data_IF_207168505735
#
_entry.id   IF_207168505735
#
_cell.length_a   1.000
_cell.length_b   1.000
_cell.length_c   1.000
_cell.angle_alpha   90.00
_cell.angle_beta   90.00
_cell.angle_gamma   90.00
#
_symmetry.space_group_name_H-M   'P 1'
#
loop_
_entity.id
_entity.type
_entity.pdbx_description
1 polymer ?
#
# COMPACT_ATOMS: atom_id res chain seq x y z
N UNK A 1 -51.58 -16.47 30.65
CA UNK A 1 -50.71 -15.42 29.50
C UNK A 1 -49.39 -14.58 30.34
N UNK A 2 -48.82 -15.19 30.32
CA UNK A 2 -47.15 -14.10 30.86
C UNK A 2 -46.28 -13.48 29.95
N UNK A 3 -46.30 -12.24 29.58
CA UNK A 3 -44.96 -11.76 28.30
C UNK A 3 -44.39 -11.44 29.05
N UNK A 4 -42.91 -12.20 28.77
CA UNK A 4 -41.85 -11.13 29.07
C UNK A 4 -41.19 -10.54 27.53
N UNK A 5 -40.45 -8.95 28.25
CA UNK A 5 -39.77 -8.50 27.46
C UNK A 5 -38.78 -9.04 26.81
N UNK A 6 -38.39 -8.35 25.09
CA UNK A 6 -37.07 -8.70 24.89
C UNK A 6 -35.64 -7.76 25.68
N UNK A 7 -35.04 -7.97 26.09
CA UNK A 7 -33.67 -8.32 26.63
C UNK A 7 -32.66 -7.88 25.23
N UNK A 8 -32.65 -7.09 25.07
CA UNK A 8 -31.60 -5.95 24.11
C UNK A 8 -30.82 -5.79 25.88
N UNK A 9 -29.47 -6.67 25.72
CA UNK A 9 -28.07 -7.02 26.40
C UNK A 9 -27.03 -6.28 25.21
N UNK A 10 -26.97 -4.63 24.76
CA UNK A 10 -25.82 -4.25 24.17
C UNK A 10 -24.70 -4.28 25.34
N UNK A 11 -24.04 -5.01 25.31
CA UNK A 11 -22.65 -5.71 25.43
C UNK A 11 -21.95 -3.84 25.36
N UNK A 12 -21.41 -3.89 26.97
CA UNK A 12 -20.53 -1.89 27.09
C UNK A 12 -19.91 -2.35 25.54
N UNK A 13 -19.68 -0.97 25.19
CA UNK A 13 -18.35 -0.66 24.19
C UNK A 13 -17.18 -0.55 24.79
N UNK A 14 -16.41 -1.53 25.00
CA UNK A 14 -15.35 -1.35 24.92
C UNK A 14 -14.17 -0.22 24.51
N UNK A 15 -13.87 1.00 25.10
CA UNK A 15 -12.81 1.36 24.37
C UNK A 15 -11.74 0.89 23.97
N UNK A 16 -11.67 0.95 22.52
CA UNK A 16 -10.14 0.36 22.04
C UNK A 16 -9.56 1.84 21.32
N UNK A 17 -8.54 1.78 21.21
CA UNK A 17 -7.46 2.72 20.76
C UNK A 17 -7.99 2.62 19.43
N UNK A 18 -8.24 3.78 18.15
CA UNK A 18 -8.23 3.51 16.61
C UNK A 18 -7.66 2.76 16.03
N UNK A 19 -7.60 1.50 15.69
CA UNK A 19 -6.77 0.88 14.98
C UNK A 19 -7.37 1.12 13.13
N UNK A 20 -6.42 1.16 12.66
CA UNK A 20 -6.90 1.57 10.99
C UNK A 20 -8.10 0.74 10.28
N UNK A 21 -9.01 1.28 10.72
CA UNK A 21 -10.52 1.08 9.65
C UNK A 21 -10.45 1.73 8.18
N UNK A 22 -9.69 1.10 7.78
CA UNK A 22 -9.50 1.15 6.16
C UNK A 22 -10.41 2.82 6.20
N UNK A 23 -10.11 4.16 6.80
CA UNK A 23 -10.25 5.10 6.62
C UNK A 23 -9.04 5.94 5.78
N UNK A 24 -10.19 6.22 4.52
CA UNK A 24 -9.74 7.18 3.52
C UNK A 24 -10.07 8.15 3.40
N UNK A 25 -8.64 9.87 3.53
CA UNK A 25 -9.19 10.98 3.46
C UNK A 25 -9.80 11.47 2.51
N UNK A 26 -11.19 12.04 2.79
CA UNK A 26 -12.00 12.48 1.81
C UNK A 26 -11.88 13.92 1.78
N UNK A 27 -11.58 14.72 0.50
CA UNK A 27 -11.75 15.96 0.15
C UNK A 27 -12.57 16.60 -0.79
N UNK A 28 -13.71 17.68 0.11
CA UNK A 28 -14.53 18.06 -1.04
C UNK A 28 -13.74 19.76 -1.49
N UNK A 29 -14.16 20.31 -2.21
CA UNK A 29 -13.68 21.78 -2.91
C UNK A 29 -15.04 21.37 -4.51
N UNK A 30 -16.28 22.17 -3.78
CA UNK A 30 -17.07 22.24 -5.20
C UNK A 30 -17.87 23.54 -5.03
N UNK A 31 -18.06 24.02 -6.14
CA UNK A 31 -18.96 25.32 -6.14
C UNK A 31 -20.33 25.24 -6.94
N UNK A 32 -21.20 25.41 -6.85
CA UNK A 32 -22.54 25.64 -7.34
C UNK A 32 -23.37 26.79 -6.88
N UNK A 33 -23.93 27.59 -8.20
CA UNK A 33 -25.10 28.91 -7.51
C UNK A 33 -24.23 29.24 -6.48
N UNK A 34 -23.35 29.96 -6.54
CA UNK A 34 -22.46 30.76 -5.99
C UNK A 34 -22.14 30.40 -4.68
N UNK A 35 -22.46 29.32 -4.18
CA UNK A 35 -22.10 28.52 -2.95
C UNK A 35 -20.87 27.20 -3.09
N UNK A 36 -19.77 27.80 -1.66
CA UNK A 36 -19.13 27.08 -1.63
C UNK A 36 -19.24 25.91 -0.90
N UNK A 37 -18.68 24.55 -1.21
CA UNK A 37 -18.34 23.68 0.30
C UNK A 37 -17.01 23.09 0.01
N UNK A 38 -16.05 23.51 1.22
CA UNK A 38 -14.99 23.27 1.29
C UNK A 38 -15.06 22.43 2.77
N UNK A 39 -14.57 21.12 2.42
CA UNK A 39 -14.15 20.43 3.60
C UNK A 39 -13.36 19.07 3.62
N UNK A 40 -12.68 18.88 4.90
CA UNK A 40 -12.19 17.39 4.70
C UNK A 40 -12.23 16.60 5.84
N UNK A 41 -12.53 15.64 5.62
CA UNK A 41 -13.02 13.73 6.64
C UNK A 41 -12.37 13.00 6.35
N UNK A 42 -12.43 12.07 7.27
CA UNK A 42 -12.02 10.71 6.48
C UNK A 42 -13.35 9.82 6.30
N UNK A 43 -13.34 8.49 5.43
CA UNK A 43 -14.31 7.52 5.19
C UNK A 43 -14.01 6.24 5.26
N UNK A 44 -14.83 5.34 5.93
CA UNK A 44 -14.63 4.00 5.63
C UNK A 44 -14.44 3.44 4.22
N UNK A 45 -13.96 2.54 3.63
CA UNK A 45 -14.41 2.59 2.21
C UNK A 45 -15.33 1.39 2.00
N UNK A 46 -14.83 0.96 2.96
CA UNK A 46 -16.11 -0.32 3.18
C UNK A 46 -17.78 0.00 3.81
N UNK A 47 -18.19 1.51 3.94
CA UNK A 47 -19.02 1.19 4.88
C UNK A 47 -20.56 1.43 2.96
N UNK A 48 -21.24 0.87 2.93
CA UNK A 48 -22.16 0.66 1.70
C UNK A 48 -22.89 1.92 1.30
N UNK A 49 -23.16 1.77 -0.19
CA UNK A 49 -23.62 3.20 -0.46
C UNK A 49 -24.63 3.93 0.17
N UNK A 50 -25.36 3.34 0.77
CA UNK A 50 -26.28 4.06 1.27
C UNK A 50 -26.07 4.65 3.11
N UNK A 51 -24.74 4.32 3.16
CA UNK A 51 -23.91 5.16 4.20
C UNK A 51 -23.90 6.75 3.60
N UNK A 52 -23.32 6.57 2.27
CA UNK A 52 -22.53 7.14 1.86
C UNK A 52 -23.91 8.94 1.17
N UNK A 53 -24.48 7.68 0.88
CA UNK A 53 -25.74 8.87 0.34
C UNK A 53 -26.59 9.66 2.17
N UNK A 54 -26.72 8.90 2.58
CA UNK A 54 -27.14 9.12 4.27
C UNK A 54 -26.42 10.05 4.97
N UNK A 55 -25.21 10.00 4.23
CA UNK A 55 -24.08 11.34 5.10
C UNK A 55 -24.17 12.69 3.68
N UNK A 56 -24.35 12.34 2.27
CA UNK A 56 -24.41 13.20 1.59
C UNK A 56 -25.69 13.72 2.30
N UNK A 57 -27.07 13.58 1.94
CA UNK A 57 -28.37 13.68 2.36
C UNK A 57 -28.31 14.90 3.66
N UNK A 58 -27.38 14.30 4.78
CA UNK A 58 -27.11 15.04 6.41
C UNK A 58 -26.55 16.37 6.09
N UNK A 59 -25.19 16.26 5.50
CA UNK A 59 -24.43 17.56 4.96
C UNK A 59 -25.18 18.19 4.24
N UNK A 60 -26.02 18.34 3.22
CA UNK A 60 -26.71 19.33 2.41
C UNK A 60 -27.80 19.74 3.20
N UNK A 61 -28.39 18.94 4.28
CA UNK A 61 -29.52 19.75 5.30
C UNK A 61 -29.04 20.58 6.28
N UNK A 62 -27.89 20.29 6.92
CA UNK A 62 -27.05 20.37 8.22
C UNK A 62 -26.49 21.93 7.30
N UNK A 63 -26.05 21.98 6.30
CA UNK A 63 -25.60 23.11 6.07
C UNK A 63 -26.15 23.63 4.91
N UNK A 64 -27.61 23.73 5.14
CA UNK A 64 -28.06 23.93 3.98
C UNK A 64 -28.18 24.37 2.47
N UNK A 65 -27.42 23.81 2.04
CA UNK A 65 -26.93 23.43 0.34
C UNK A 65 -28.30 23.05 -0.22
N UNK A 66 -27.91 23.40 -1.54
CA UNK A 66 -28.69 23.28 -2.77
C UNK A 66 -28.53 21.47 -3.10
N UNK A 67 -29.93 21.09 -3.16
CA UNK A 67 -29.93 19.42 -3.77
C UNK A 67 -28.96 19.17 -4.49
N UNK A 68 -28.66 19.59 -5.22
CA UNK A 68 -27.98 19.40 -6.64
C UNK A 68 -26.23 18.85 -5.73
N UNK A 69 -26.06 19.39 -4.82
CA UNK A 69 -24.65 19.27 -3.88
C UNK A 69 -24.75 18.06 -3.46
N UNK A 70 -26.00 16.91 -3.08
CA UNK A 70 -26.03 15.86 -2.82
C UNK A 70 -25.58 14.45 -3.45
N UNK A 71 -25.92 14.99 -4.88
CA UNK A 71 -24.97 14.00 -5.86
C UNK A 71 -23.19 14.02 -6.15
N UNK A 72 -23.24 15.41 -6.31
CA UNK A 72 -21.43 15.99 -6.13
C UNK A 72 -20.87 15.14 -4.49
N UNK A 73 -21.39 15.28 -3.58
CA UNK A 73 -20.73 15.03 -2.54
C UNK A 73 -20.54 13.14 -2.44
N UNK A 74 -21.58 12.70 -3.25
CA UNK A 74 -21.76 11.60 -3.38
C UNK A 74 -20.34 10.68 -4.40
N UNK A 75 -20.72 11.51 -5.24
CA UNK A 75 -19.82 11.46 -6.50
C UNK A 75 -18.19 11.42 -5.91
N UNK A 76 -18.54 12.72 -4.89
CA UNK A 76 -16.67 12.68 -4.42
C UNK A 76 -16.39 11.65 -3.76
N UNK A 77 -16.95 11.08 -2.73
CA UNK A 77 -16.83 9.95 -1.72
C UNK A 77 -16.75 8.77 -2.80
N UNK A 78 -17.66 8.47 -3.47
CA UNK A 78 -17.31 7.15 -4.39
C UNK A 78 -16.41 7.23 -5.70
N UNK A 79 -15.95 8.63 -6.23
CA UNK A 79 -14.80 8.85 -7.23
C UNK A 79 -13.58 8.73 -6.95
N UNK A 80 -13.37 9.07 -5.20
CA UNK A 80 -12.40 8.75 -4.53
C UNK A 80 -11.78 7.24 -4.05
N UNK A 81 -12.84 6.50 -4.12
CA UNK A 81 -13.13 4.89 -4.06
C UNK A 81 -12.28 4.39 -5.41
N UNK A 82 -12.63 5.04 -6.51
CA UNK A 82 -11.70 4.86 -7.49
C UNK A 82 -10.90 5.04 -7.56
N UNK A 83 -9.83 5.78 -7.09
CA UNK A 83 -8.40 5.97 -6.59
C UNK A 83 -7.94 5.01 -6.09
N UNK A 84 -8.65 4.17 -4.85
CA UNK A 84 -8.86 2.54 -5.16
C UNK A 84 -8.81 1.89 -5.31
N UNK A 85 -8.37 1.73 -6.74
CA UNK A 85 -8.43 0.77 -7.79
C UNK A 85 -7.36 -0.44 -7.40
N UNK A 86 -7.31 -1.63 -7.46
CA UNK A 86 -6.44 -2.65 -6.89
C UNK A 86 -5.45 -1.99 -6.99
N UNK A 87 -4.58 -2.10 -6.37
CA UNK A 87 -3.19 -1.28 -6.47
C UNK A 87 -2.40 -2.76 -5.84
N UNK A 88 -1.90 -3.81 -7.40
CA UNK A 88 -1.25 -4.27 -7.19
C UNK A 88 0.11 -4.37 -7.73
N UNK A 89 1.24 -4.58 -6.91
CA UNK A 89 2.66 -4.39 -6.83
C UNK A 89 3.14 -5.84 -6.53
N UNK A 90 4.37 -5.88 -7.73
CA UNK A 90 4.89 -7.48 -7.38
C UNK A 90 6.30 -6.74 -6.14
N UNK A 91 6.27 -7.67 -5.29
CA UNK A 91 7.45 -7.66 -4.62
C UNK A 91 7.85 -9.01 -4.25
N UNK A 92 9.26 -8.58 -4.14
CA UNK A 92 10.50 -9.06 -4.12
C UNK A 92 10.92 -9.57 -3.19
N UNK A 93 11.10 -10.50 -2.37
CA UNK A 93 12.16 -10.99 -1.51
C UNK A 93 13.53 -12.07 -1.77
N UNK A 94 13.88 -11.03 -0.98
CA UNK A 94 15.32 -11.67 -0.92
C UNK A 94 16.28 -11.60 0.64
N UNK A 95 15.48 -12.58 1.32
CA UNK A 95 15.78 -12.92 2.64
C UNK A 95 16.90 -13.68 2.86
N UNK A 96 17.59 -13.15 3.93
CA UNK A 96 18.87 -14.00 4.51
C UNK A 96 19.14 -14.66 5.90
N UNK A 97 18.46 -15.26 6.86
CA UNK A 97 18.39 -16.06 7.96
C UNK A 97 19.33 -17.04 8.55
N UNK A 98 20.37 -16.77 9.63
CA UNK A 98 21.11 -17.66 9.56
C UNK A 98 21.60 -18.57 8.53
N UNK A 99 20.86 -19.74 7.99
CA UNK A 99 21.60 -20.55 7.58
C UNK A 99 20.40 -20.60 6.01
N UNK A 100 19.58 -19.68 6.12
CA UNK A 100 18.04 -19.90 5.48
C UNK A 100 18.14 -18.65 3.83
N UNK A 101 18.24 -18.65 3.08
CA UNK A 101 17.64 -17.75 2.06
C UNK A 101 17.22 -18.23 1.24
N UNK A 102 15.86 -17.14 1.38
CA UNK A 102 14.51 -17.24 0.71
C UNK A 102 14.47 -16.02 -0.35
N UNK A 103 14.30 -16.62 -1.67
CA UNK A 103 14.43 -15.82 -2.50
C UNK A 103 12.94 -15.99 -3.57
N UNK A 104 12.08 -14.73 -3.80
CA UNK A 104 10.85 -15.14 -4.06
C UNK A 104 10.50 -13.63 -4.40
N UNK A 105 9.55 -13.99 -5.70
CA UNK A 105 8.38 -12.60 -6.26
C UNK A 105 7.09 -13.12 -5.94
N UNK A 106 6.40 -12.21 -5.47
CA UNK A 106 4.81 -12.40 -6.05
C UNK A 106 3.84 -10.99 -5.87
N UNK A 107 2.86 -11.29 -6.19
CA UNK A 107 1.67 -9.89 -6.59
C UNK A 107 1.00 -9.98 -5.13
N UNK A 108 1.69 -8.66 -4.42
CA UNK A 108 0.51 -7.80 -3.49
C UNK A 108 -0.31 -6.81 -3.81
N UNK A 109 -1.49 -6.77 -3.05
CA UNK A 109 -2.82 -6.19 -3.34
C UNK A 109 -2.60 -4.98 -1.84
N UNK A 110 -2.14 -4.28 -2.58
CA UNK A 110 -2.26 -2.75 -1.60
C UNK A 110 -3.03 -2.16 -0.72
N UNK A 111 -4.18 -2.16 -1.85
CA UNK A 111 -5.60 -1.73 -1.73
C UNK A 111 -6.41 -2.73 -0.45
N UNK A 112 -5.56 -4.01 -0.23
CA UNK A 112 -6.25 -5.27 0.53
C UNK A 112 -5.54 -5.61 1.89
N UNK A 113 -6.24 -4.31 2.78
CA UNK A 113 -5.90 -4.46 3.97
C UNK A 113 -5.86 -5.56 5.10
N UNK A 114 -6.71 -6.20 4.78
CA UNK A 114 -7.02 -7.31 5.25
C UNK A 114 -6.02 -8.64 5.36
N UNK A 115 -4.91 -8.47 4.20
CA UNK A 115 -3.71 -9.42 4.04
C UNK A 115 -2.57 -8.52 5.07
N UNK A 116 -2.28 -9.25 6.06
CA UNK A 116 -1.20 -8.87 7.00
C UNK A 116 -0.18 -9.81 6.50
N UNK A 117 1.01 -9.34 6.52
CA UNK A 117 2.20 -9.42 5.78
C UNK A 117 2.95 -10.90 7.11
N UNK A 118 2.79 -9.97 8.40
CA UNK A 118 2.94 -11.74 8.86
C UNK A 118 1.82 -13.07 9.15
N UNK A 119 0.95 -12.59 8.96
CA UNK A 119 0.18 -13.72 8.47
C UNK A 119 0.81 -14.82 7.13
N UNK A 120 0.54 -13.85 6.14
CA UNK A 120 1.18 -14.75 4.89
C UNK A 120 2.63 -14.90 5.42
N UNK A 121 3.71 -14.64 6.03
CA UNK A 121 4.59 -15.04 5.99
C UNK A 121 5.04 -16.58 6.97
N UNK A 122 4.24 -16.55 7.99
CA UNK A 122 3.42 -17.61 8.59
C UNK A 122 3.59 -18.73 7.60
N UNK A 123 1.99 -18.58 6.81
CA UNK A 123 1.82 -19.59 5.87
C UNK A 123 2.80 -19.58 4.79
N UNK A 124 3.92 -18.88 4.49
CA UNK A 124 5.33 -19.15 3.52
C UNK A 124 6.09 -20.05 3.80
N UNK A 125 6.26 -20.30 5.26
CA UNK A 125 7.77 -20.48 6.12
C UNK A 125 6.74 -22.16 6.08
N UNK A 126 5.35 -22.42 6.25
CA UNK A 126 4.86 -23.34 6.60
C UNK A 126 4.84 -24.61 5.19
N UNK A 127 4.16 -23.98 4.02
CA UNK A 127 4.27 -24.25 3.21
C UNK A 127 5.38 -24.67 2.12
N UNK A 128 6.60 -24.04 2.47
CA UNK A 128 7.85 -24.18 2.28
C UNK A 128 8.60 -25.17 3.42
N UNK A 129 8.22 -25.48 4.04
CA UNK A 129 8.59 -26.56 5.28
C UNK A 129 10.24 -25.89 5.69
N UNK A 130 9.85 -24.39 5.82
CA UNK A 130 11.02 -24.01 6.90
C UNK A 130 10.61 -23.72 8.43
N UNK A 131 11.65 -24.18 9.11
CA UNK A 131 11.55 -24.49 10.81
C UNK A 131 12.19 -23.72 11.48
N UNK A 132 13.44 -22.28 10.76
CA UNK A 132 13.36 -21.48 11.58
C UNK A 132 12.17 -20.36 12.27
N UNK A 133 12.12 -20.20 13.42
CA UNK A 133 11.20 -19.28 13.61
C UNK A 133 11.75 -17.79 13.51
N UNK A 134 13.09 -17.43 13.18
CA UNK A 134 13.38 -15.99 12.93
C UNK A 134 12.90 -15.41 11.26
N UNK A 135 12.66 -16.79 10.78
CA UNK A 135 12.35 -16.28 9.27
C UNK A 135 11.04 -15.42 8.84
N UNK A 136 10.35 -16.24 9.17
CA UNK A 136 8.45 -15.76 9.28
C UNK A 136 8.57 -14.08 9.51
N UNK A 137 9.43 -13.67 10.62
CA UNK A 137 9.12 -12.50 11.30
C UNK A 137 10.50 -11.30 10.23
N UNK A 138 10.85 -12.34 9.46
CA UNK A 138 12.15 -11.62 8.85
C UNK A 138 11.45 -11.29 6.98
N UNK A 139 10.73 -12.22 6.96
CA UNK A 139 9.60 -12.28 5.49
C UNK A 139 9.05 -10.82 5.94
N UNK A 140 8.04 -11.39 7.01
CA UNK A 140 7.27 -9.87 7.11
C UNK A 140 7.77 -8.62 7.06
N UNK A 141 8.82 -8.28 7.94
CA UNK A 141 9.68 -6.92 7.90
C UNK A 141 9.89 -6.91 6.28
N UNK A 142 10.44 -7.53 5.46
CA UNK A 142 10.74 -7.44 4.09
C UNK A 142 9.67 -6.56 3.25
N UNK A 143 8.57 -7.57 3.44
CA UNK A 143 7.43 -6.65 2.58
C UNK A 143 7.01 -5.08 3.18
N UNK A 144 6.79 -5.29 5.00
CA UNK A 144 6.54 -4.01 5.36
C UNK A 144 7.42 -3.16 4.98
N UNK A 145 8.71 -3.07 5.11
CA UNK A 145 9.76 -1.90 3.82
C UNK A 145 9.34 -1.87 2.95
N UNK A 146 9.25 -2.74 2.24
CA UNK A 146 8.49 -2.42 0.95
C UNK A 146 7.60 -1.80 0.26
N UNK A 147 6.10 -1.76 1.07
CA UNK A 147 4.87 -1.44 0.76
C UNK A 147 5.43 -0.24 1.70
N UNK A 148 6.08 0.46 2.75
CA UNK A 148 6.24 1.66 3.30
C UNK A 148 7.02 2.79 2.09
N UNK A 149 8.31 1.84 1.51
CA UNK A 149 8.85 2.34 0.09
C UNK A 149 7.47 3.27 -0.95
N UNK A 150 7.06 2.22 -1.36
CA UNK A 150 6.00 2.57 -2.21
C UNK A 150 5.11 3.14 -1.93
N UNK A 151 4.33 3.43 -0.59
CA UNK A 151 3.46 4.34 -0.38
C UNK A 151 4.14 5.91 0.03
N UNK A 152 5.59 6.02 0.37
CA UNK A 152 6.34 7.30 0.32
C UNK A 152 6.34 7.91 -0.98
N UNK A 153 6.67 7.16 -2.20
CA UNK A 153 6.73 7.39 -3.73
C UNK A 153 5.66 8.15 -4.11
N UNK A 154 4.32 7.61 -4.05
CA UNK A 154 2.75 7.70 -4.41
C UNK A 154 2.75 9.12 -4.05
N UNK A 155 2.87 9.47 -2.59
CA UNK A 155 2.87 10.27 -1.27
C UNK A 155 3.61 11.71 -1.96
N UNK A 156 4.45 11.46 -2.98
CA UNK A 156 5.95 12.20 -3.48
C UNK A 156 5.25 12.59 -4.77
N UNK A 157 4.58 11.84 -5.20
CA UNK A 157 4.54 12.34 -7.28
C UNK A 157 3.42 12.72 -6.64
N UNK A 158 2.49 12.66 -5.95
CA UNK A 158 1.20 13.53 -5.49
C UNK A 158 1.36 14.82 -5.33
N UNK A 159 2.25 15.14 -4.60
CA UNK A 159 2.97 16.88 -4.35
C UNK A 159 3.13 17.39 -5.35
N UNK A 160 4.02 16.45 -6.13
CA UNK A 160 4.64 17.42 -7.52
C UNK A 160 3.25 17.32 -8.75
N UNK A 161 2.13 17.03 -8.56
CA UNK A 161 1.35 17.12 -9.48
C UNK A 161 0.10 18.52 -9.26
N UNK A 162 0.31 18.73 -7.69
CA UNK A 162 -0.13 19.88 -7.11
C UNK A 162 0.64 21.36 -7.29
N UNK A 163 1.68 20.83 -7.34
CA UNK A 163 2.72 22.01 -7.72
C UNK A 163 2.88 22.93 -8.52
N UNK A 164 2.55 22.13 -9.97
CA UNK A 164 2.65 22.26 -11.28
C UNK A 164 1.30 23.54 -11.63
N UNK A 165 0.48 23.76 -11.38
CA UNK A 165 -0.59 24.71 -11.51
C UNK A 165 -0.17 25.89 -11.09
N UNK A 166 0.97 26.39 -11.29
CA UNK A 166 1.23 27.79 -11.02
C UNK A 166 2.35 27.92 -11.68
N UNK A 167 2.67 28.22 -12.99
CA UNK A 167 3.98 28.63 -13.80
C UNK A 167 4.06 28.26 -14.77
N UNK A 168 3.93 29.26 -16.05
CA UNK A 168 4.70 29.46 -17.38
C UNK A 168 4.23 28.58 -18.62
N UNK A 169 3.87 28.64 -19.89
CA UNK A 169 3.99 28.17 -20.88
C UNK A 169 5.33 28.15 -21.31
N UNK A 170 5.44 26.96 -22.13
CA UNK A 170 6.38 26.50 -22.98
C UNK A 170 8.35 26.28 -23.23
N UNK A 171 8.13 25.17 -22.74
CA UNK A 171 9.32 24.85 -23.76
C UNK A 171 9.37 23.46 -23.90
N UNK A 172 9.63 22.89 -24.92
CA UNK A 172 10.10 21.30 -25.03
C UNK A 172 11.43 20.96 -24.94
N UNK A 173 11.15 19.87 -23.61
CA UNK A 173 12.67 19.03 -23.27
C UNK A 173 11.62 17.60 -23.14
N UNK A 174 12.46 17.14 -24.41
CA UNK A 174 12.59 15.08 -24.35
C UNK A 174 13.78 15.01 -23.03
N UNK A 175 13.26 14.54 -22.49
CA UNK A 175 13.67 13.66 -21.24
C UNK A 175 14.14 12.41 -21.37
N UNK A 176 14.49 11.24 -21.69
CA UNK A 176 14.73 9.99 -21.65
C UNK A 176 15.08 9.88 -20.53
N UNK A 177 14.16 9.05 -19.66
CA UNK A 177 14.31 8.52 -18.57
C UNK A 177 13.51 7.15 -18.52
N UNK A 178 14.47 6.30 -18.43
CA UNK A 178 14.49 5.06 -18.71
C UNK A 178 14.40 4.49 -17.22
N UNK A 179 13.12 4.29 -16.43
CA UNK A 179 13.24 3.82 -15.16
C UNK A 179 11.82 3.50 -15.42
N UNK A 180 11.67 1.78 -15.66
CA UNK A 180 10.49 1.13 -15.33
C UNK A 180 9.39 1.27 -14.40
N UNK A 181 8.30 2.35 -14.33
CA UNK A 181 7.08 2.00 -13.08
C UNK A 181 7.27 0.88 -13.38
N UNK A 182 7.28 0.32 -12.21
CA UNK A 182 6.95 -1.34 -11.26
C UNK A 182 5.07 -1.80 -10.89
N UNK A 183 4.37 -0.21 -11.42
CA UNK A 183 2.76 -0.20 -11.25
C UNK A 183 2.64 -1.57 -12.83
N UNK A 184 2.05 -2.65 -11.96
CA UNK A 184 1.74 -3.54 -13.43
C UNK A 184 -0.10 -2.98 -13.88
N UNK A 185 0.36 -2.88 -15.29
CA UNK A 185 -1.23 -2.18 -15.42
C UNK A 185 -2.21 -3.40 -15.41
N UNK A 186 -2.73 -2.67 -14.25
CA UNK A 186 -4.03 -4.13 -14.01
C UNK A 186 -5.11 -4.50 -14.93
N UNK A 187 -5.36 -3.54 -15.96
CA UNK A 187 -6.33 -3.43 -17.38
C UNK A 187 -5.65 -4.75 -18.30
N UNK A 188 -4.62 -4.86 -18.29
CA UNK A 188 -3.87 -5.72 -19.35
C UNK A 188 -3.37 -6.69 -18.19
N UNK A 189 -3.92 -6.96 -17.09
CA UNK A 189 -3.69 -8.74 -16.22
C UNK A 189 -5.34 -9.18 -16.01
N UNK A 190 -6.31 -8.73 -15.69
CA UNK A 190 -7.67 -9.00 -15.78
C UNK A 190 -8.57 -8.29 -16.14
N UNK A 191 -8.47 -7.50 -17.45
CA UNK A 191 -9.45 -6.92 -18.61
C UNK A 191 -10.11 -8.29 -19.08
N UNK A 192 -11.18 -8.26 -19.91
CA UNK A 192 -12.13 -8.92 -20.51
C UNK A 192 -10.81 -9.82 -21.24
N UNK A 193 -9.57 -9.89 -21.86
CA UNK A 193 -8.70 -10.52 -22.36
C UNK A 193 -7.55 -10.83 -21.15
N UNK A 194 -7.57 -10.87 -20.18
CA UNK A 194 -6.88 -10.98 -19.00
C UNK A 194 -6.80 -12.86 -18.66
N UNK A 195 -5.88 -13.46 -18.78
CA UNK A 195 -5.78 -14.66 -17.66
C UNK A 195 -5.03 -14.73 -16.38
N UNK A 196 -5.71 -15.54 -15.94
CA UNK A 196 -5.98 -15.78 -14.42
C UNK A 196 -4.45 -16.75 -14.43
N UNK A 197 -3.80 -17.04 -15.05
CA UNK A 197 -2.59 -17.69 -15.50
C UNK A 197 -1.87 -17.11 -15.70
N UNK A 198 -0.67 -17.16 -15.30
CA UNK A 198 0.58 -16.45 -15.59
C UNK A 198 1.11 -17.17 -16.77
N UNK A 199 2.06 -16.69 -17.69
CA UNK A 199 2.25 -17.40 -18.80
C UNK A 199 3.72 -18.15 -18.80
N UNK A 200 3.43 -19.74 -18.98
CA UNK A 200 4.82 -20.34 -18.88
C UNK A 200 6.26 -19.61 -18.68
N UNK A 201 6.38 -19.02 -19.68
CA UNK A 201 7.75 -18.69 -19.61
C UNK A 201 8.24 -17.76 -18.59
N UNK A 202 6.93 -17.33 -17.89
CA UNK A 202 7.37 -15.98 -16.46
C UNK A 202 7.67 -17.08 -15.10
N UNK A 203 6.92 -18.14 -15.06
CA UNK A 203 6.89 -19.20 -13.65
C UNK A 203 7.84 -19.24 -13.16
N UNK A 204 8.91 -19.61 -13.93
CA UNK A 204 10.77 -19.41 -12.94
C UNK A 204 10.37 -17.94 -12.25
N UNK A 205 9.76 -16.68 -12.10
CA UNK A 205 9.72 -15.43 -12.15
C UNK A 205 9.09 -15.73 -10.61
N UNK A 206 8.17 -16.44 -10.45
CA UNK A 206 7.49 -16.63 -9.21
C UNK A 206 7.40 -17.67 -8.61
N UNK A 207 8.22 -18.52 -8.79
CA UNK A 207 8.64 -19.78 -7.93
C UNK A 207 9.67 -19.51 -6.48
N UNK A 208 9.25 -19.48 -5.37
CA UNK A 208 10.05 -19.21 -4.44
C UNK A 208 11.15 -20.40 -4.46
N UNK A 209 12.23 -19.70 -3.84
CA UNK A 209 13.88 -20.81 -4.03
C UNK A 209 14.19 -20.68 -2.46
N UNK A 210 14.78 -21.79 -1.89
CA UNK A 210 14.65 -22.08 -0.68
C UNK A 210 16.14 -22.43 -0.45
N UNK A 211 17.23 -21.72 -0.29
CA UNK A 211 19.00 -22.23 -0.13
C UNK A 211 19.29 -22.63 1.27
N UNK A 212 19.33 -23.76 1.84
CA UNK A 212 20.13 -23.58 2.98
C UNK A 212 21.95 -24.26 2.86
N UNK A 213 22.31 -22.93 3.36
CA UNK A 213 23.75 -22.62 3.73
C UNK A 213 24.32 -23.44 4.41
N UNK A 214 25.30 -24.11 4.24
CA UNK A 214 26.44 -24.66 5.63
C UNK A 214 26.70 -23.95 6.11
N UNK A 215 27.20 -24.30 7.69
CA UNK A 215 27.92 -23.15 8.65
C UNK A 215 28.82 -22.45 8.16
N UNK A 216 29.66 -23.21 7.70
CA UNK A 216 31.12 -22.13 6.72
C UNK A 216 30.80 -21.18 5.67
N UNK A 217 29.47 -21.55 4.80
CA UNK A 217 29.47 -20.42 3.95
C UNK A 217 28.72 -19.94 4.85
N UNK A 218 27.74 -19.88 5.56
CA UNK A 218 26.92 -19.20 6.20
C UNK A 218 28.04 -17.63 6.90
N UNK A 219 29.15 -18.19 7.86
CA UNK A 219 30.42 -17.41 8.31
C UNK A 219 31.13 -16.80 7.40
N UNK A 220 31.14 -17.16 6.17
CA UNK A 220 31.95 -17.27 5.13
C UNK A 220 31.12 -15.64 4.41
N UNK A 221 29.79 -15.84 4.26
CA UNK A 221 29.13 -14.64 3.74
C UNK A 221 28.90 -13.13 4.97
N UNK A 222 28.66 -13.47 6.35
CA UNK A 222 28.69 -12.93 7.15
C UNK A 222 30.06 -11.86 7.49
N UNK A 223 31.37 -12.79 7.14
CA UNK A 223 32.40 -11.99 7.49
C UNK A 223 32.63 -11.05 5.99
N UNK A 224 31.61 -11.23 4.82
CA UNK A 224 32.06 -10.55 3.39
C UNK A 224 31.51 -9.83 3.51
N UNK A 225 30.37 -9.76 4.16
CA UNK A 225 29.26 -8.72 4.03
C UNK A 225 29.53 -7.61 5.25
N UNK A 226 30.39 -8.06 6.13
CA UNK A 226 30.51 -7.03 7.15
C UNK A 226 31.91 -6.01 6.58
N UNK A 227 32.68 -6.89 5.97
CA UNK A 227 33.73 -6.79 5.12
C UNK A 227 33.53 -5.26 4.04
N UNK A 228 32.27 -5.65 3.74
CA UNK A 228 31.92 -4.43 2.29
C UNK A 228 31.13 -3.24 3.18
N UNK A 229 30.40 -4.15 4.32
CA UNK A 229 29.97 -2.60 4.63
C UNK A 229 30.77 -1.97 5.60
N UNK A 230 32.33 -2.50 5.65
CA UNK A 230 32.97 -1.46 6.32
C UNK A 230 33.84 -0.63 4.99
N UNK A 231 34.27 -1.29 4.27
CA UNK A 231 34.62 -0.47 3.23
C UNK A 231 33.82 0.79 2.56
N UNK A 232 32.29 0.37 2.35
CA UNK A 232 31.14 1.60 2.03
C UNK A 232 31.03 2.50 2.51
N UNK A 233 30.93 2.08 4.36
CA UNK A 233 30.96 3.26 5.22
C UNK A 233 32.49 4.11 5.20
N UNK A 234 33.47 3.57 4.82
CA UNK A 234 34.73 4.23 4.35
C UNK A 234 34.77 5.24 3.22
N UNK A 235 34.10 4.89 2.37
CA UNK A 235 33.67 5.81 1.21
C UNK A 235 32.98 6.64 1.19
N UNK A 236 31.77 6.51 1.87
CA UNK A 236 31.10 7.53 2.23
C UNK A 236 31.50 8.75 3.27
N UNK A 237 32.10 8.25 4.15
CA UNK A 237 32.61 9.06 5.42
C UNK A 237 34.28 9.96 3.94
N UNK A 238 34.46 9.09 3.25
CA UNK A 238 35.52 10.11 2.18
C UNK A 238 34.83 11.03 1.36
N UNK A 239 33.50 10.90 0.81
CA UNK A 239 32.72 11.76 -0.19
C UNK A 239 32.52 12.74 0.96
N UNK A 240 32.40 12.55 2.03
CA UNK A 240 31.74 13.18 2.94
C UNK A 240 32.54 14.47 3.28
N UNK A 241 34.05 14.24 3.02
CA UNK A 241 34.89 14.51 3.38
C UNK A 241 35.57 15.89 2.34
N UNK A 242 35.27 15.74 1.26
CA UNK A 242 35.44 16.48 -0.10
C UNK A 242 34.68 17.29 -0.60
N UNK A 243 33.38 16.67 0.13
CA UNK A 243 31.82 17.87 0.41
C UNK A 243 32.29 19.40 0.89
N UNK A 244 32.90 18.95 1.87
CA UNK A 244 33.11 19.96 3.02
C UNK A 244 34.44 21.01 2.73
N UNK A 245 35.18 20.90 1.76
CA UNK A 245 35.89 22.23 1.58
C UNK A 245 35.89 22.53 -0.12
#
# INVERSE_FOLDING_TARGET
MKFYPPSFSKAPVKFRMPTADNLVPIRLDMELDGQRLKDAFTWNINDPDSEVINFSRRTVKDLKLPPAFMTQITQSIQGQDMQAKEMIVPLKLDVRVNNTVIRDQFLWDISNFEKDPEEFAKSLCEDLNIEDPEVAPAVAVSIREQLYELAVQNVSSAKEYRIGKKGRRGVESVSSSKAGNGAIDLARLFGNKGSVIRKRKEWHLYEPIVDVLSKEEAEALDAREERNARMKKKLEDKEDSFQTH
#
